data_IF_959265951995
#
_entry.id   IF_959265951995
#
_cell.length_a   1.000
_cell.length_b   1.000
_cell.length_c   1.000
_cell.angle_alpha   90.00
_cell.angle_beta   90.00
_cell.angle_gamma   90.00
#
_symmetry.space_group_name_H-M   'P 1'
#
loop_
_entity.id
_entity.type
_entity.pdbx_description
1 polymer ?
#
# COMPACT_ATOMS: atom_id res chain seq x y z
N UNK A 1 -37.28 -44.84 -3.50
CA UNK A 1 -37.18 -45.11 -4.21
C UNK A 1 -36.10 -45.30 -4.59
N UNK A 2 -35.44 -46.46 -5.70
CA UNK A 2 -34.72 -46.88 -6.16
C UNK A 2 -33.58 -46.45 -6.34
N UNK A 3 -32.67 -47.80 -5.73
CA UNK A 3 -31.51 -47.77 -5.82
C UNK A 3 -31.35 -48.46 -7.21
N UNK A 4 -30.25 -47.86 -7.70
CA UNK A 4 -29.73 -48.50 -8.96
C UNK A 4 -28.36 -49.00 -9.00
N UNK A 5 -27.80 -50.26 -8.44
CA UNK A 5 -26.45 -50.57 -8.75
C UNK A 5 -26.69 -52.01 -8.79
N UNK A 6 -27.30 -52.75 -9.69
CA UNK A 6 -26.84 -54.12 -9.76
C UNK A 6 -25.48 -54.53 -10.81
N UNK A 7 -24.82 -56.24 -10.24
CA UNK A 7 -23.56 -55.96 -10.89
C UNK A 7 -24.04 -57.29 -12.03
N UNK A 8 -23.60 -57.27 -13.11
CA UNK A 8 -23.79 -58.61 -14.24
C UNK A 8 -22.99 -60.15 -13.77
N UNK A 9 -23.31 -60.78 -13.74
CA UNK A 9 -22.51 -62.18 -13.31
C UNK A 9 -21.24 -62.55 -13.89
N UNK A 10 -20.99 -63.72 -13.76
CA UNK A 10 -19.71 -64.30 -13.92
C UNK A 10 -20.76 -65.82 -15.06
N UNK A 11 -19.60 -65.78 -15.92
CA UNK A 11 -18.96 -67.09 -16.52
C UNK A 11 -18.43 -67.47 -17.77
N UNK A 12 -17.26 -67.98 -17.85
CA UNK A 12 -16.94 -68.96 -18.58
C UNK A 12 -15.31 -69.50 -18.74
N UNK A 13 -14.95 -70.24 -18.42
CA UNK A 13 -13.78 -71.12 -19.09
C UNK A 13 -12.80 -70.77 -19.71
N UNK A 14 -11.26 -70.83 -19.25
CA UNK A 14 -10.36 -71.40 -19.71
C UNK A 14 -10.42 -71.95 -20.67
N UNK A 15 -9.04 -71.78 -21.93
CA UNK A 15 -8.13 -73.47 -22.24
C UNK A 15 -7.17 -73.23 -22.18
N UNK A 16 -5.89 -73.76 -21.80
CA UNK A 16 -5.10 -74.05 -21.67
C UNK A 16 -3.61 -74.10 -22.84
N UNK A 17 -2.75 -73.79 -22.47
CA UNK A 17 -1.18 -73.96 -22.39
C UNK A 17 -0.76 -73.37 -24.11
N UNK A 18 0.00 -72.30 -23.84
CA UNK A 18 0.90 -72.23 -24.63
C UNK A 18 2.02 -71.94 -24.07
N UNK A 19 3.26 -72.29 -24.49
CA UNK A 19 4.55 -71.86 -24.69
C UNK A 19 5.40 -70.57 -23.81
N UNK A 20 6.22 -70.54 -23.12
CA UNK A 20 7.32 -69.45 -23.02
C UNK A 20 8.04 -69.23 -23.27
N UNK A 21 7.60 -67.85 -24.56
CA UNK A 21 8.74 -67.00 -25.21
C UNK A 21 10.01 -66.57 -24.38
N UNK A 22 11.18 -67.05 -24.74
CA UNK A 22 12.59 -66.52 -23.73
C UNK A 22 12.68 -65.20 -23.66
N UNK A 23 13.42 -64.78 -22.33
CA UNK A 23 13.90 -63.57 -21.30
C UNK A 23 14.62 -62.96 -22.33
N UNK A 24 13.87 -61.70 -22.81
CA UNK A 24 14.76 -60.44 -23.84
C UNK A 24 15.17 -59.89 -22.39
N UNK A 25 16.74 -59.24 -23.13
CA UNK A 25 17.50 -58.53 -22.12
C UNK A 25 16.65 -57.12 -21.71
N UNK A 26 16.76 -57.41 -20.01
CA UNK A 26 15.88 -55.88 -19.40
C UNK A 26 17.35 -54.73 -19.67
N UNK A 27 17.16 -53.99 -20.68
CA UNK A 27 17.79 -52.83 -20.59
C UNK A 27 17.29 -52.05 -19.47
N UNK A 28 17.48 -52.12 -18.18
CA UNK A 28 17.54 -51.37 -17.52
C UNK A 28 17.96 -49.96 -17.65
N UNK A 29 16.84 -49.01 -18.12
CA UNK A 29 16.96 -47.42 -18.47
C UNK A 29 16.71 -46.33 -17.09
N UNK A 30 18.13 -46.45 -16.66
CA UNK A 30 18.61 -45.69 -15.34
C UNK A 30 17.53 -44.40 -15.48
N UNK A 31 16.98 -44.19 -14.58
CA UNK A 31 15.73 -42.79 -14.70
C UNK A 31 16.80 -41.95 -14.65
N UNK A 32 16.74 -40.46 -15.10
CA UNK A 32 17.61 -39.58 -15.14
C UNK A 32 17.37 -39.62 -13.61
N UNK A 33 18.70 -38.43 -12.88
CA UNK A 33 18.81 -38.42 -11.57
C UNK A 33 18.51 -36.65 -11.55
N UNK A 34 17.28 -36.43 -11.15
CA UNK A 34 16.33 -35.12 -10.94
C UNK A 34 17.76 -34.11 -10.67
N UNK A 35 18.12 -32.72 -11.60
CA UNK A 35 18.81 -31.99 -11.24
C UNK A 35 19.04 -31.72 -9.73
N UNK A 36 20.13 -31.33 -8.65
CA UNK A 36 19.89 -30.83 -7.56
C UNK A 36 18.88 -29.57 -7.42
N UNK A 37 18.18 -29.57 -6.83
CA UNK A 37 17.35 -28.45 -6.01
C UNK A 37 18.21 -27.04 -6.27
N UNK A 38 18.05 -25.89 -6.97
CA UNK A 38 18.58 -25.12 -6.34
C UNK A 38 17.73 -24.09 -5.63
N UNK A 39 18.27 -24.39 -4.12
CA UNK A 39 18.12 -23.63 -3.18
C UNK A 39 18.16 -21.95 -3.24
N UNK A 40 16.97 -21.59 -3.98
CA UNK A 40 16.84 -19.67 -3.98
C UNK A 40 17.22 -19.46 -2.65
N UNK A 41 17.87 -18.70 -2.62
CA UNK A 41 17.90 -17.72 -0.49
C UNK A 41 16.43 -17.65 -0.04
N UNK A 42 16.01 -17.29 0.48
CA UNK A 42 14.61 -16.43 0.62
C UNK A 42 14.69 -15.23 0.49
N UNK A 43 14.21 -14.37 0.12
CA UNK A 43 13.61 -13.09 -0.11
C UNK A 43 13.90 -12.13 1.52
N UNK A 44 14.55 -11.17 1.15
CA UNK A 44 14.90 -10.30 2.58
C UNK A 44 13.59 -10.23 3.02
N UNK A 45 13.15 -9.87 4.28
CA UNK A 45 12.18 -9.26 5.22
C UNK A 45 12.20 -7.84 4.46
N UNK A 46 10.92 -7.34 4.44
CA UNK A 46 10.68 -6.05 4.17
C UNK A 46 10.53 -5.11 5.55
N UNK A 47 11.34 -3.88 5.56
CA UNK A 47 10.68 -2.76 7.04
C UNK A 47 9.34 -3.12 6.90
N UNK A 48 8.67 -3.17 8.14
CA UNK A 48 7.25 -2.58 8.65
C UNK A 48 6.71 -1.02 8.12
N UNK A 49 5.57 -0.60 7.81
CA UNK A 49 5.51 0.75 6.74
C UNK A 49 4.16 0.90 6.80
N UNK A 50 3.23 2.22 7.35
CA UNK A 50 2.32 2.70 7.23
C UNK A 50 2.02 3.87 6.45
N UNK A 51 1.30 3.67 5.44
CA UNK A 51 0.82 5.43 4.88
C UNK A 51 -0.20 5.98 4.84
N UNK A 52 -0.52 7.25 5.59
CA UNK A 52 -1.36 7.76 6.34
C UNK A 52 -1.76 8.57 4.90
N UNK A 53 -2.61 8.62 4.07
CA UNK A 53 -3.06 10.05 3.07
C UNK A 53 -4.03 10.78 4.30
N UNK A 54 -3.99 12.30 3.60
CA UNK A 54 -4.81 12.85 4.50
C UNK A 54 -5.49 13.65 3.49
N UNK A 55 -6.63 14.15 3.71
CA UNK A 55 -7.82 14.92 2.88
C UNK A 55 -8.86 16.07 3.43
N UNK A 56 -9.08 16.85 3.40
CA UNK A 56 -9.95 17.86 3.96
C UNK A 56 -9.89 19.25 3.15
N UNK A 57 -10.89 20.20 4.29
CA UNK A 57 -10.83 21.48 3.67
C UNK A 57 -9.37 22.22 3.46
N UNK A 58 -9.55 23.29 2.69
CA UNK A 58 -8.79 24.41 2.55
C UNK A 58 -9.18 25.40 3.86
N UNK A 59 -8.35 26.11 4.25
CA UNK A 59 -8.59 27.16 4.99
C UNK A 59 -9.55 28.17 5.04
N UNK A 60 -9.69 28.54 3.79
CA UNK A 60 -11.10 29.37 3.43
C UNK A 60 -12.20 28.41 3.57
N UNK A 61 -12.46 27.72 3.18
CA UNK A 61 -13.94 26.77 3.54
C UNK A 61 -14.15 26.23 5.04
N UNK A 62 -13.09 25.74 5.63
CA UNK A 62 -13.12 25.72 7.13
C UNK A 62 -13.11 26.44 8.11
N UNK A 63 -12.81 27.31 7.90
CA UNK A 63 -12.00 28.63 8.81
C UNK A 63 -10.99 28.36 9.62
N UNK A 64 -10.19 28.56 10.09
CA UNK A 64 -8.78 28.91 11.09
C UNK A 64 -9.21 28.27 12.38
N UNK A 65 -10.66 28.64 13.22
CA UNK A 65 -11.13 28.53 14.68
C UNK A 65 -11.54 27.16 14.39
N UNK A 66 -11.96 26.42 13.36
CA UNK A 66 -12.25 24.94 13.33
C UNK A 66 -11.28 23.85 12.82
N UNK A 67 -9.98 24.77 12.25
CA UNK A 67 -8.66 23.78 12.33
C UNK A 67 -8.16 24.03 13.36
N UNK A 68 -8.09 25.35 13.93
CA UNK A 68 -7.22 25.17 15.37
C UNK A 68 -8.15 23.96 16.29
N UNK A 69 -9.17 24.09 16.28
CA UNK A 69 -10.09 23.33 16.90
C UNK A 69 -9.67 21.60 16.52
N UNK A 70 -9.61 21.43 15.30
CA UNK A 70 -9.44 20.09 15.28
C UNK A 70 -7.71 19.50 15.45
N UNK A 71 -7.06 20.69 15.41
CA UNK A 71 -4.77 19.92 15.09
C UNK A 71 -5.49 19.04 16.93
N UNK A 72 -5.82 19.13 18.26
CA UNK A 72 -5.03 18.23 19.09
C UNK A 72 -5.95 16.61 18.84
N UNK A 73 -7.08 17.02 18.15
CA UNK A 73 -7.74 15.46 17.89
C UNK A 73 -6.94 14.71 16.60
N UNK A 74 -6.49 16.13 15.25
CA UNK A 74 -5.30 15.00 14.74
C UNK A 74 -4.10 14.89 15.23
N UNK A 75 -3.53 15.15 15.63
CA UNK A 75 -2.41 15.06 17.05
C UNK A 75 -2.16 13.64 17.85
N UNK A 76 -3.49 13.92 18.35
CA UNK A 76 -4.04 12.67 19.16
C UNK A 76 -3.83 11.34 18.26
N UNK A 77 -4.93 11.49 17.11
CA UNK A 77 -4.74 10.33 16.27
C UNK A 77 -3.53 9.99 15.95
N UNK A 78 -2.65 11.00 15.66
CA UNK A 78 -1.17 10.41 14.35
C UNK A 78 -0.21 10.02 15.74
N UNK A 79 -0.74 10.04 17.31
CA UNK A 79 -0.21 9.47 18.08
C UNK A 79 -1.15 7.69 18.47
N UNK A 80 -1.74 7.85 18.14
CA UNK A 80 -2.40 6.51 18.38
C UNK A 80 -1.91 5.60 17.31
N UNK A 81 -1.81 5.91 15.57
CA UNK A 81 -1.61 5.72 14.76
C UNK A 81 -0.18 4.94 14.53
N UNK A 82 0.90 5.95 15.56
CA UNK A 82 2.22 5.87 15.70
C UNK A 82 2.57 4.33 16.69
N UNK A 83 1.42 4.04 17.80
CA UNK A 83 1.31 3.15 18.74
C UNK A 83 0.72 1.76 18.35
N UNK A 84 0.04 2.27 17.46
CA UNK A 84 -0.73 0.56 16.70
C UNK A 84 0.26 0.16 15.87
N UNK A 85 1.11 0.84 15.04
CA UNK A 85 1.75 1.01 14.14
C UNK A 85 3.07 -0.14 14.64
N UNK A 86 3.62 0.22 15.76
CA UNK A 86 4.41 -0.57 16.57
C UNK A 86 4.49 -1.86 17.23
N UNK A 87 3.13 -1.51 17.81
CA UNK A 87 2.60 -2.94 18.33
C UNK A 87 2.85 -4.05 17.51
N UNK A 88 1.73 -3.60 16.26
CA UNK A 88 1.84 -4.23 15.20
C UNK A 88 3.24 -5.03 14.77
N UNK A 89 3.78 -4.20 14.36
CA UNK A 89 5.57 -4.69 14.17
C UNK A 89 6.07 -5.51 15.14
N UNK A 90 5.74 -5.45 16.58
CA UNK A 90 6.63 -5.90 17.58
C UNK A 90 6.02 -7.18 17.68
N UNK A 91 4.48 -7.44 17.39
CA UNK A 91 3.43 -8.83 17.70
C UNK A 91 4.08 -10.09 16.15
N UNK A 92 4.23 -9.02 15.04
CA UNK A 92 4.35 -9.69 13.92
C UNK A 92 6.28 -9.63 13.65
N UNK A 93 7.36 -9.45 14.44
CA UNK A 93 8.63 -9.21 14.05
C UNK A 93 9.48 -10.25 13.67
N UNK A 94 8.91 -11.66 12.95
CA UNK A 94 9.00 -12.34 12.20
C UNK A 94 8.67 -12.36 10.90
N UNK A 95 7.78 -11.47 10.68
CA UNK A 95 7.68 -11.32 9.17
C UNK A 95 8.10 -9.79 8.55
N UNK A 96 8.63 -9.43 9.07
CA UNK A 96 9.43 -7.73 8.95
C UNK A 96 10.73 -7.73 8.70
N UNK A 97 11.53 -6.97 8.34
CA UNK A 97 13.02 -6.73 8.77
C UNK A 97 13.10 -5.68 9.78
N UNK A 98 14.43 -6.16 10.79
CA UNK A 98 14.96 -5.81 12.05
C UNK A 98 14.95 -4.25 12.12
N UNK A 99 14.02 -3.31 11.37
CA UNK A 99 14.08 -1.67 11.31
C UNK A 99 13.31 -0.95 11.87
N UNK A 100 13.51 0.61 12.32
CA UNK A 100 12.19 1.25 12.82
C UNK A 100 10.99 1.05 12.02
N UNK A 101 9.61 1.41 12.16
CA UNK A 101 8.63 1.42 11.42
C UNK A 101 8.59 2.61 11.07
N UNK A 102 8.34 2.15 9.44
CA UNK A 102 8.06 3.50 8.55
C UNK A 102 7.13 4.22 8.56
N UNK A 103 6.42 5.42 9.09
CA UNK A 103 5.80 5.91 9.15
C UNK A 103 5.55 6.77 8.20
N UNK A 104 4.67 7.19 7.29
CA UNK A 104 4.65 8.01 6.51
C UNK A 104 3.12 8.70 6.25
N UNK A 105 3.52 10.39 5.80
CA UNK A 105 2.06 11.03 5.47
C UNK A 105 1.93 11.42 3.59
N UNK A 106 1.13 10.90 3.08
CA UNK A 106 1.38 11.20 1.72
C UNK A 106 -0.17 12.48 1.68
N UNK A 107 0.64 13.58 1.00
CA UNK A 107 -0.25 15.21 1.22
C UNK A 107 -0.54 15.78 -0.02
N UNK A 108 -1.18 16.48 -0.69
CA UNK A 108 -1.23 17.61 -1.90
C UNK A 108 -0.65 18.61 -1.09
N UNK A 109 -0.46 19.18 -0.26
CA UNK A 109 -0.18 19.90 0.91
C UNK A 109 -0.89 21.48 0.26
N UNK A 110 -2.68 21.01 0.15
CA UNK A 110 -3.22 22.40 0.26
C UNK A 110 -3.18 22.91 1.37
N UNK A 111 -3.45 24.12 1.40
CA UNK A 111 -3.92 24.96 2.75
C UNK A 111 -5.24 24.55 3.32
N UNK A 112 -4.80 24.26 4.94
CA UNK A 112 -5.42 24.46 5.86
C UNK A 112 -5.09 22.83 6.66
N UNK A 113 -6.03 21.72 6.24
CA UNK A 113 -6.27 20.53 6.86
C UNK A 113 -4.56 19.99 6.43
N UNK A 114 -4.38 19.99 5.28
CA UNK A 114 -3.04 19.19 4.30
C UNK A 114 -1.58 19.92 5.32
N UNK A 115 -1.66 20.78 5.47
CA UNK A 115 -0.45 21.79 5.72
C UNK A 115 -0.41 20.89 6.89
N UNK A 116 -1.75 21.25 7.91
CA UNK A 116 -1.50 21.06 9.63
C UNK A 116 -1.25 19.80 9.92
N UNK A 117 -1.69 18.88 9.05
CA UNK A 117 -1.38 17.33 8.73
C UNK A 117 0.23 16.83 8.53
N UNK A 118 0.74 17.68 7.78
CA UNK A 118 2.04 17.70 7.48
C UNK A 118 2.92 18.48 8.61
N UNK A 119 2.80 19.40 9.38
CA UNK A 119 3.53 19.86 10.31
C UNK A 119 3.06 18.74 11.15
N UNK A 120 2.13 18.09 11.99
CA UNK A 120 1.93 16.84 12.42
C UNK A 120 2.61 15.77 12.82
N UNK A 121 2.92 15.28 11.58
CA UNK A 121 3.32 14.32 10.95
C UNK A 121 5.07 14.29 11.20
N UNK A 122 5.05 15.99 10.63
CA UNK A 122 6.79 16.19 10.83
C UNK A 122 7.30 15.91 12.06
N UNK A 123 6.38 16.65 12.97
CA UNK A 123 6.69 16.96 13.94
C UNK A 123 6.89 15.45 14.89
N UNK A 124 6.59 14.40 14.52
CA UNK A 124 6.38 13.34 15.16
C UNK A 124 7.59 12.53 14.39
N UNK A 125 8.10 12.56 13.56
CA UNK A 125 9.09 12.12 12.64
C UNK A 125 8.86 10.96 11.62
N UNK A 126 7.69 11.19 11.06
CA UNK A 126 6.66 10.75 10.39
C UNK A 126 7.56 11.09 8.84
N UNK A 127 7.86 10.68 7.66
CA UNK A 127 8.38 10.71 6.24
C UNK A 127 6.84 11.83 6.19
N UNK A 128 7.24 12.76 4.78
CA UNK A 128 6.11 13.19 4.17
C UNK A 128 6.61 13.01 2.85
N UNK A 129 5.45 12.82 1.80
CA UNK A 129 5.34 12.44 0.50
C UNK A 129 4.51 13.50 -0.35
N UNK A 130 5.22 14.28 -0.98
CA UNK A 130 3.75 15.16 -1.82
C UNK A 130 3.37 14.61 -2.65
N UNK A 131 2.08 14.92 -3.07
CA UNK A 131 1.62 14.18 -4.57
C UNK A 131 0.91 16.08 -4.83
N UNK A 132 1.13 16.26 -5.73
CA UNK A 132 0.70 17.70 -6.15
C UNK A 132 -0.06 17.68 -7.55
N UNK A 133 -1.03 18.66 -7.63
CA UNK A 133 -2.20 18.39 -8.84
C UNK A 133 -1.56 19.11 -10.14
N UNK A 134 -0.33 19.73 -10.00
CA UNK A 134 0.97 20.57 -10.99
C UNK A 134 2.17 20.48 -10.67
N UNK A 135 2.95 21.19 -11.23
CA UNK A 135 4.40 21.50 -10.98
C UNK A 135 4.28 22.47 -9.48
N UNK A 136 4.67 22.47 -8.62
CA UNK A 136 4.92 23.65 -7.78
C UNK A 136 4.92 25.15 -7.54
N UNK A 137 5.65 25.48 -8.59
CA UNK A 137 5.66 27.15 -9.17
C UNK A 137 4.10 27.52 -9.23
N UNK A 138 3.72 26.41 -10.27
CA UNK A 138 2.24 26.41 -10.88
C UNK A 138 1.03 26.28 -9.84
N UNK A 139 1.39 25.57 -8.65
CA UNK A 139 0.13 24.75 -7.15
C UNK A 139 0.39 26.45 -6.41
N UNK A 140 1.14 27.19 -6.67
CA UNK A 140 1.68 28.31 -5.25
C UNK A 140 0.83 29.16 -6.24
N UNK A 141 -0.10 29.31 -6.83
CA UNK A 141 -0.84 30.67 -7.86
C UNK A 141 -2.17 30.33 -7.22
N UNK A 142 -2.46 29.34 -6.23
CA UNK A 142 -3.50 28.51 -6.05
C UNK A 142 -3.93 29.07 -4.38
N UNK A 143 -2.31 29.49 -3.86
CA UNK A 143 -2.63 30.05 -2.36
C UNK A 143 -2.68 31.54 -2.56
N UNK A 144 -4.37 31.81 -1.81
CA UNK A 144 -4.49 33.48 -1.81
C UNK A 144 -3.91 34.24 -0.52
N UNK A 145 -3.01 33.50 0.19
CA UNK A 145 -1.83 34.25 1.33
C UNK A 145 -0.58 33.99 0.87
N UNK A 146 0.56 34.86 0.30
CA UNK A 146 2.10 35.06 0.31
C UNK A 146 2.28 33.92 1.46
N UNK A 147 2.23 34.21 2.15
CA UNK A 147 2.43 32.73 3.78
C UNK A 147 1.97 31.60 3.80
N UNK A 148 0.78 31.74 3.18
CA UNK A 148 0.47 30.05 2.70
C UNK A 148 1.15 29.13 1.80
N UNK A 149 1.86 30.22 0.45
CA UNK A 149 2.42 29.43 -0.49
C UNK A 149 3.92 29.45 0.11
N UNK A 150 4.46 30.66 1.17
CA UNK A 150 5.86 30.29 1.74
C UNK A 150 5.51 28.62 2.89
N UNK A 151 4.56 28.93 3.50
CA UNK A 151 4.18 27.31 4.15
C UNK A 151 4.50 26.23 3.77
N UNK A 152 3.53 26.09 2.38
CA UNK A 152 3.72 25.58 1.78
C UNK A 152 5.32 24.41 1.03
N UNK A 153 6.09 25.70 0.38
CA UNK A 153 7.27 25.35 -0.49
C UNK A 153 7.99 25.30 0.93
N UNK A 154 8.02 25.76 2.40
CA UNK A 154 8.87 25.03 3.38
C UNK A 154 8.36 23.28 3.76
N UNK A 155 7.14 23.00 3.77
CA UNK A 155 6.97 21.72 4.13
C UNK A 155 7.43 20.69 2.79
N UNK A 156 6.71 21.32 1.32
CA UNK A 156 7.65 20.47 0.02
C UNK A 156 8.92 20.26 0.36
N UNK A 157 9.93 21.04 0.74
CA UNK A 157 11.45 21.24 0.96
C UNK A 157 11.41 20.30 1.94
N UNK A 158 11.09 20.02 2.38
CA UNK A 158 11.15 18.52 3.60
C UNK A 158 10.54 17.43 3.45
N UNK A 159 9.65 17.05 2.07
CA UNK A 159 9.31 15.71 1.64
C UNK A 159 10.03 14.80 1.07
N UNK A 160 10.46 14.18 1.96
CA UNK A 160 10.93 13.06 1.61
C UNK A 160 11.25 12.57 -0.19
N UNK A 161 9.61 12.32 -0.55
CA UNK A 161 9.34 12.14 -1.91
C UNK A 161 8.45 12.94 -2.70
N UNK A 162 8.34 13.46 -3.90
CA UNK A 162 7.60 14.55 -4.39
C UNK A 162 7.42 14.10 -5.39
N UNK A 163 5.81 13.99 -5.75
CA UNK A 163 5.45 13.94 -7.23
C UNK A 163 4.66 14.91 -7.94
N UNK A 164 4.69 15.65 -8.69
CA UNK A 164 3.92 16.46 -8.81
C UNK A 164 3.42 15.93 -10.57
N UNK A 165 1.95 15.96 -10.60
CA UNK A 165 1.17 15.87 -11.64
C UNK A 165 1.21 16.53 -12.86
N UNK A 166 1.36 16.01 -14.44
CA UNK A 166 1.24 17.59 -15.21
C UNK A 166 -0.44 18.13 -15.26
N UNK A 167 -0.72 18.15 -14.15
CA UNK A 167 -1.98 18.38 -14.12
C UNK A 167 -2.60 19.92 -15.07
N UNK A 168 -3.57 20.17 -15.58
CA UNK A 168 -4.11 21.06 -16.81
C UNK A 168 -4.59 22.34 -16.23
N UNK A 169 -4.25 23.37 -15.89
CA UNK A 169 -4.69 24.77 -15.16
C UNK A 169 -6.04 25.31 -15.86
N UNK A 170 -6.27 24.88 -17.42
CA UNK A 170 -7.88 25.20 -17.54
C UNK A 170 -8.75 24.35 -16.87
N UNK A 171 -7.84 23.02 -16.49
CA UNK A 171 -9.12 22.05 -15.86
C UNK A 171 -9.04 21.54 -14.36
N UNK A 172 -8.69 22.81 -14.07
CA UNK A 172 -7.66 22.57 -12.29
C UNK A 172 -9.01 21.68 -11.52
N UNK A 173 -9.90 21.51 -11.79
CA UNK A 173 -11.10 20.41 -11.27
C UNK A 173 -10.03 18.83 -11.47
N UNK A 174 -9.86 18.46 -12.20
CA UNK A 174 -9.66 17.44 -13.09
C UNK A 174 -8.33 16.92 -12.22
N UNK A 175 -7.22 17.87 -12.23
CA UNK A 175 -5.37 17.91 -11.76
C UNK A 175 -6.28 17.40 -10.52
N UNK A 176 -6.96 17.98 -9.42
CA UNK A 176 -7.22 18.38 -8.00
C UNK A 176 -7.64 16.96 -8.03
N UNK A 177 -8.88 16.23 -8.38
CA UNK A 177 -8.80 14.95 -8.78
C UNK A 177 -8.22 13.74 -8.92
N UNK A 178 -7.48 14.50 -10.11
CA UNK A 178 -5.94 12.88 -9.94
C UNK A 178 -5.09 13.48 -8.55
N UNK A 179 -4.62 14.20 -8.39
CA UNK A 179 -3.60 14.05 -7.26
C UNK A 179 -4.49 13.38 -6.12
N UNK A 180 -6.04 13.78 -5.44
CA UNK A 180 -6.65 12.98 -4.82
C UNK A 180 -6.40 11.80 -5.01
N UNK A 181 -6.85 10.97 -5.90
CA UNK A 181 -6.83 9.63 -6.83
C UNK A 181 -5.47 9.02 -6.26
N UNK A 182 -4.09 9.98 -6.57
CA UNK A 182 -2.91 9.44 -5.81
C UNK A 182 -2.93 9.05 -4.56
N UNK A 183 -3.06 10.03 -3.27
CA UNK A 183 -3.02 10.03 -2.70
C UNK A 183 -3.79 8.73 -1.86
N UNK A 184 -5.12 8.55 -2.12
CA UNK A 184 -5.62 7.43 -1.87
C UNK A 184 -4.99 6.35 -2.29
N UNK A 185 -4.80 6.23 -3.52
CA UNK A 185 -3.89 4.70 -4.12
C UNK A 185 -2.52 4.70 -3.72
N UNK A 186 -2.02 6.05 -2.47
CA UNK A 186 -0.87 5.39 -1.87
C UNK A 186 -1.02 5.33 -0.49
N UNK A 187 -2.23 5.36 -0.26
CA UNK A 187 -2.52 5.53 1.53
C UNK A 187 -3.05 4.32 1.74
N UNK A 188 -2.59 3.00 2.66
CA UNK A 188 -3.05 2.38 3.78
C UNK A 188 -4.69 3.11 4.47
N UNK A 189 -4.25 4.05 5.15
CA UNK A 189 -5.40 4.66 5.94
C UNK A 189 -5.55 5.83 5.26
N UNK A 190 -6.17 6.54 4.99
CA UNK A 190 -7.16 7.63 4.55
C UNK A 190 -7.55 8.74 6.03
N UNK A 191 -7.38 10.01 6.30
CA UNK A 191 -7.53 10.49 7.31
C UNK A 191 -8.75 11.80 6.41
N UNK A 192 -10.00 12.24 6.69
CA UNK A 192 -10.61 12.97 6.48
C UNK A 192 -10.79 13.77 7.81
N UNK A 193 -10.53 15.76 7.14
CA UNK A 193 -10.85 16.07 8.24
C UNK A 193 -12.43 17.18 7.46
N UNK A 194 -13.39 16.85 8.02
CA UNK A 194 -14.91 17.07 7.44
C UNK A 194 -15.23 18.02 8.73
N UNK A 195 -16.12 19.06 7.99
CA UNK A 195 -17.07 20.62 8.98
C UNK A 195 -18.49 19.91 8.76
N UNK A 196 -18.72 19.38 8.70
CA UNK A 196 -20.64 18.54 8.26
C UNK A 196 -21.03 19.04 7.28
#
# INVERSE_FOLDING_TARGET
MASLFDPPAAGAAMPARGAAPASAPSLAVEAPVPPPLVVTPAPPLLPFGLNVGITGHRAASAGRETLAAAEPRLAALFDTLTAVAERVRAQDAALFADEPTHLRLVSPLADGADQMAARLGLARGWALEAILPFPADQYCEDFDDPADCGHFRGLFALARSRLELPGDRGRALDAYVAAGRAVVAHADIVVALWNG
#
